data_IF_371546361609
#
_entry.id   IF_371546361609
#
_cell.length_a   1.000
_cell.length_b   1.000
_cell.length_c   1.000
_cell.angle_alpha   90.00
_cell.angle_beta   90.00
_cell.angle_gamma   90.00
#
_symmetry.space_group_name_H-M   'P 1'
#
loop_
_entity.id
_entity.type
_entity.pdbx_description
1 polymer ?
#
# COMPACT_ATOMS: atom_id res chain seq x y z
N UNK A 1 14.18 -21.16 32.33
CA UNK A 1 13.49 -20.78 31.13
C UNK A 1 12.71 -20.36 31.52
N UNK A 2 11.89 -19.35 31.11
CA UNK A 2 10.19 -19.37 31.64
C UNK A 2 9.64 -20.06 30.20
N UNK A 3 9.26 -21.08 30.78
CA UNK A 3 7.93 -21.77 29.66
C UNK A 3 6.89 -20.67 29.64
N UNK A 4 7.10 -19.82 28.55
CA UNK A 4 6.30 -18.63 28.10
C UNK A 4 5.02 -20.09 26.86
N UNK A 5 4.00 -20.03 27.17
CA UNK A 5 2.73 -20.77 26.30
C UNK A 5 2.73 -19.97 25.18
N UNK A 6 3.44 -19.94 23.95
CA UNK A 6 3.53 -20.00 23.08
C UNK A 6 1.86 -19.74 22.37
N UNK A 7 0.72 -20.36 23.07
CA UNK A 7 -0.54 -19.88 22.90
C UNK A 7 -0.78 -18.10 23.36
N UNK A 8 -0.55 -18.23 24.42
CA UNK A 8 -0.46 -16.83 25.05
C UNK A 8 0.43 -15.80 24.42
N UNK A 9 1.42 -16.09 24.02
CA UNK A 9 2.22 -15.35 23.04
C UNK A 9 1.70 -14.88 21.56
N UNK A 10 1.12 -15.95 20.74
CA UNK A 10 0.86 -15.93 20.26
C UNK A 10 -0.55 -15.37 19.96
N UNK A 11 -1.36 -15.35 21.02
CA UNK A 11 -2.66 -14.52 21.27
C UNK A 11 -2.14 -12.72 21.61
N UNK A 12 -1.84 -12.83 22.58
CA UNK A 12 -0.55 -11.33 22.62
C UNK A 12 -0.23 -11.04 21.55
N UNK A 13 0.52 -11.25 20.45
CA UNK A 13 0.60 -10.80 18.96
C UNK A 13 -0.80 -10.16 18.56
N UNK A 14 -1.33 -11.61 18.37
CA UNK A 14 -2.70 -11.14 17.22
C UNK A 14 -3.41 -9.84 17.50
N UNK A 15 -3.45 -9.61 19.23
CA UNK A 15 -4.25 -8.88 20.00
C UNK A 15 -3.61 -7.45 19.50
N UNK A 16 -2.37 -7.43 19.54
CA UNK A 16 -1.52 -6.16 19.17
C UNK A 16 -1.74 -5.69 17.94
N UNK A 17 -1.77 -6.73 17.00
CA UNK A 17 -1.60 -6.34 15.84
C UNK A 17 -3.31 -5.91 15.27
N UNK A 18 -4.09 -6.62 16.52
CA UNK A 18 -5.65 -5.81 16.37
C UNK A 18 -6.34 -4.62 16.63
N UNK A 19 -5.26 -4.42 17.53
CA UNK A 19 -5.08 -2.72 18.18
C UNK A 19 -4.36 -2.21 17.08
N UNK A 20 -3.24 -2.36 16.92
CA UNK A 20 -2.69 -1.52 16.02
C UNK A 20 -3.90 -0.97 14.53
N UNK A 21 -4.32 -1.44 13.85
CA UNK A 21 -5.28 -1.64 13.51
C UNK A 21 -6.47 -0.55 13.68
N UNK A 22 -6.99 -0.79 14.28
CA UNK A 22 -8.51 -0.40 15.23
C UNK A 22 -7.37 1.62 15.37
N UNK A 23 -6.27 1.58 16.28
CA UNK A 23 -5.66 2.30 15.90
C UNK A 23 -5.48 3.12 14.69
N UNK A 24 -5.04 2.60 13.84
CA UNK A 24 -4.73 3.54 12.37
C UNK A 24 -6.18 3.99 12.05
N UNK A 25 -7.18 2.66 12.31
CA UNK A 25 -8.78 3.27 11.94
C UNK A 25 -9.34 4.63 12.25
N UNK A 26 -9.03 4.59 13.88
CA UNK A 26 -9.56 5.37 14.89
C UNK A 26 -8.12 6.97 14.34
N UNK A 27 -7.23 6.67 13.70
CA UNK A 27 -6.52 8.16 13.69
C UNK A 27 -6.81 8.42 11.99
N UNK A 28 -7.31 7.72 11.38
CA UNK A 28 -7.89 8.09 9.89
C UNK A 28 -9.43 9.06 10.26
N UNK A 29 -10.58 8.54 11.09
CA UNK A 29 -11.46 9.22 11.33
C UNK A 29 -10.83 10.69 11.91
N UNK A 30 -10.35 10.33 12.67
CA UNK A 30 -9.71 11.87 13.40
C UNK A 30 -9.01 12.92 12.16
N UNK A 31 -8.56 12.36 11.24
CA UNK A 31 -8.20 13.18 10.21
C UNK A 31 -9.22 13.63 9.24
N UNK A 32 -10.23 12.76 8.55
CA UNK A 32 -11.34 12.83 8.17
C UNK A 32 -12.21 13.97 8.90
N UNK A 33 -12.39 14.04 9.73
CA UNK A 33 -12.58 15.03 10.92
C UNK A 33 -12.32 16.23 10.93
N UNK A 34 -10.95 16.59 10.44
CA UNK A 34 -10.54 17.58 10.59
C UNK A 34 -10.32 18.50 8.78
N UNK A 35 -10.43 17.48 7.73
CA UNK A 35 -10.24 17.37 6.58
C UNK A 35 -11.25 17.94 5.56
N UNK A 36 -12.20 17.21 6.29
CA UNK A 36 -13.87 16.72 4.91
C UNK A 36 -13.78 18.47 4.47
N UNK A 37 -14.24 19.45 5.46
CA UNK A 37 -14.60 20.48 4.51
C UNK A 37 -13.77 21.28 3.54
N UNK A 38 -12.34 21.18 3.88
CA UNK A 38 -11.25 21.60 2.66
C UNK A 38 -10.84 20.22 1.53
N UNK A 39 -11.07 19.28 1.91
CA UNK A 39 -10.38 18.39 1.14
C UNK A 39 -11.41 16.94 0.76
N UNK A 40 -12.46 17.30 0.50
CA UNK A 40 -13.98 16.13 0.30
C UNK A 40 -13.30 14.75 -0.76
N UNK A 41 -12.44 15.09 -1.04
CA UNK A 41 -11.72 13.82 -2.43
C UNK A 41 -11.34 12.57 -1.34
N UNK A 42 -9.92 13.25 -0.97
CA UNK A 42 -8.78 12.94 -0.07
C UNK A 42 -9.44 12.20 1.18
N UNK A 43 -10.50 13.07 2.19
CA UNK A 43 -11.58 12.58 3.22
C UNK A 43 -12.47 11.81 3.52
N UNK A 44 -12.96 11.25 1.81
CA UNK A 44 -13.48 10.47 1.33
C UNK A 44 -13.12 9.16 1.41
N UNK A 45 -11.88 9.35 0.94
CA UNK A 45 -10.71 8.52 0.34
C UNK A 45 -10.62 7.75 1.73
N UNK A 46 -9.99 8.55 2.42
CA UNK A 46 -9.40 7.94 4.15
C UNK A 46 -10.41 7.64 4.82
N UNK A 47 -11.64 8.14 4.86
CA UNK A 47 -12.83 7.70 5.14
C UNK A 47 -12.97 5.77 4.98
N UNK A 48 -13.00 6.07 3.69
CA UNK A 48 -12.97 4.37 3.04
C UNK A 48 -11.99 3.78 4.09
N UNK A 49 -10.75 3.93 3.96
CA UNK A 49 -9.69 3.29 4.42
C UNK A 49 -9.86 3.26 5.97
N UNK A 50 -10.17 4.29 6.71
CA UNK A 50 -10.68 3.29 7.87
C UNK A 50 -11.57 2.73 8.29
N UNK A 51 -12.50 2.78 7.62
CA UNK A 51 -13.71 1.20 7.09
C UNK A 51 -12.81 0.33 7.27
N UNK A 52 -12.17 -0.08 6.41
CA UNK A 52 -11.30 -1.20 6.12
C UNK A 52 -10.11 -1.32 7.18
N UNK A 53 -9.68 -0.85 8.02
CA UNK A 53 -8.53 -0.74 8.84
C UNK A 53 -10.20 -1.19 9.89
N UNK A 54 -10.65 -0.81 10.10
CA UNK A 54 -11.63 -2.01 11.23
C UNK A 54 -12.01 -3.30 10.86
N UNK A 55 -12.31 -3.68 9.51
CA UNK A 55 -12.56 -4.82 8.84
C UNK A 55 -11.29 -5.59 9.21
N UNK A 56 -9.74 -4.85 8.73
CA UNK A 56 -8.70 -5.75 9.11
C UNK A 56 -8.61 -6.21 10.76
N UNK A 57 -9.02 -5.52 10.83
CA UNK A 57 -8.59 -5.65 12.92
C UNK A 57 -9.22 -6.78 13.29
N UNK A 58 -10.90 -6.30 12.83
CA UNK A 58 -11.72 -7.91 13.01
C UNK A 58 -11.43 -8.87 12.84
N UNK A 59 -11.06 -8.70 10.99
CA UNK A 59 -10.43 -9.92 10.59
C UNK A 59 -9.30 -10.97 11.70
N UNK A 60 -8.23 -9.81 11.80
CA UNK A 60 -6.97 -10.23 12.17
C UNK A 60 -7.52 -11.09 14.09
N UNK A 61 -8.57 -10.36 14.44
CA UNK A 61 -9.00 -10.95 15.88
C UNK A 61 -10.20 -12.15 15.95
N UNK A 62 -10.10 -12.46 14.62
CA UNK A 62 -11.18 -13.87 14.49
C UNK A 62 -10.64 -15.32 13.56
N UNK A 63 -9.50 -14.61 12.71
CA UNK A 63 -8.89 -15.89 11.82
C UNK A 63 -7.50 -15.61 12.18
N UNK A 64 -6.76 -14.47 12.18
CA UNK A 64 -5.27 -14.01 12.01
C UNK A 64 -5.22 -13.80 10.52
N UNK A 65 -4.71 -12.27 10.71
CA UNK A 65 -4.21 -12.05 9.15
C UNK A 65 -2.56 -12.97 8.71
N UNK A 66 -2.16 -13.22 9.80
CA UNK A 66 -0.93 -14.03 9.70
C UNK A 66 -0.86 -14.97 11.06
N UNK A 67 -0.35 -16.22 10.79
CA UNK A 67 -0.23 -17.26 11.52
C UNK A 67 1.53 -17.10 12.36
N UNK A 68 1.26 -17.17 13.60
CA UNK A 68 2.26 -17.80 14.17
C UNK A 68 3.61 -17.89 13.90
N UNK A 69 4.94 -17.86 14.04
CA UNK A 69 5.50 -16.62 14.65
C UNK A 69 5.00 -15.25 13.45
N UNK A 70 4.79 -15.33 12.25
CA UNK A 70 4.48 -13.60 11.75
C UNK A 70 3.95 -13.55 12.28
N UNK A 71 2.74 -13.24 12.69
CA UNK A 71 2.40 -11.83 13.59
C UNK A 71 2.93 -11.73 14.83
N UNK A 72 3.67 -12.01 15.26
CA UNK A 72 5.30 -11.68 15.79
C UNK A 72 6.02 -11.02 15.20
N UNK A 73 6.62 -11.21 14.51
CA UNK A 73 8.05 -10.43 13.22
C UNK A 73 6.40 -9.69 12.89
N UNK A 74 5.73 -9.41 12.77
CA UNK A 74 4.54 -8.25 12.07
C UNK A 74 4.67 -7.27 13.35
N UNK A 75 4.59 -7.31 14.67
CA UNK A 75 4.39 -6.35 15.62
C UNK A 75 5.93 -6.02 15.79
N UNK A 76 6.77 -6.84 15.75
CA UNK A 76 8.57 -6.15 15.83
C UNK A 76 9.06 -5.28 14.94
N UNK A 77 8.24 -5.61 13.98
CA UNK A 77 8.56 -4.27 12.42
C UNK A 77 7.54 -3.52 12.74
N UNK A 78 6.25 -3.11 12.93
CA UNK A 78 5.75 -1.92 13.65
C UNK A 78 6.22 -1.17 14.59
N UNK A 79 6.51 -1.91 15.78
CA UNK A 79 7.84 -1.59 16.92
C UNK A 79 9.05 -0.64 16.41
N UNK A 80 9.61 -1.25 15.23
CA UNK A 80 11.18 -0.69 14.63
C UNK A 80 10.66 0.10 14.04
N UNK A 81 9.73 0.24 12.92
CA UNK A 81 9.23 1.48 12.09
C UNK A 81 8.51 2.46 12.85
N UNK A 82 7.76 2.64 14.05
CA UNK A 82 7.76 3.40 15.39
C UNK A 82 8.88 3.69 15.30
N UNK A 83 9.99 3.69 16.22
CA UNK A 83 11.13 3.80 16.68
C UNK A 83 11.85 4.81 15.52
N UNK A 84 12.27 4.30 14.52
CA UNK A 84 12.84 4.76 13.43
C UNK A 84 12.00 6.07 12.95
N UNK A 85 10.66 6.15 12.65
CA UNK A 85 10.02 7.24 12.22
C UNK A 85 10.04 8.83 12.97
N UNK A 86 9.56 8.37 14.34
CA UNK A 86 9.30 8.56 15.81
C UNK A 86 11.01 9.43 16.11
N UNK A 87 12.09 8.64 16.24
CA UNK A 87 13.04 9.39 16.42
C UNK A 87 13.68 10.23 14.96
N UNK A 88 13.01 9.94 13.71
CA UNK A 88 13.64 10.90 12.98
C UNK A 88 12.59 12.17 12.97
N UNK A 89 11.38 11.91 13.43
CA UNK A 89 10.40 13.15 13.70
C UNK A 89 10.97 14.18 14.59
N UNK A 90 11.47 13.26 15.73
CA UNK A 90 12.34 14.46 17.03
C UNK A 90 13.71 14.43 16.41
N UNK A 91 14.24 14.32 15.80
CA UNK A 91 15.25 15.32 15.30
C UNK A 91 15.14 16.21 14.32
N UNK A 92 14.15 16.16 13.40
CA UNK A 92 13.48 17.45 12.83
C UNK A 92 12.93 18.63 13.66
N UNK A 93 12.65 18.01 14.74
CA UNK A 93 11.62 19.02 15.83
C UNK A 93 12.60 19.88 16.49
N UNK A 94 13.57 19.40 17.01
CA UNK A 94 14.53 19.81 17.32
C UNK A 94 15.83 20.65 16.43
N UNK A 95 15.77 20.33 15.25
CA UNK A 95 16.59 20.94 14.26
C UNK A 95 15.53 22.45 13.94
N UNK A 96 14.15 22.26 13.66
CA UNK A 96 13.71 23.48 13.75
C UNK A 96 13.37 24.06 14.72
N UNK A 97 13.50 24.24 15.92
CA UNK A 97 13.95 25.06 17.02
C UNK A 97 15.18 25.51 17.33
N UNK A 98 16.18 24.78 16.83
CA UNK A 98 17.42 25.55 16.60
C UNK A 98 17.54 26.38 15.77
N UNK A 99 16.70 26.37 14.43
CA UNK A 99 16.61 27.33 13.51
C UNK A 99 15.74 28.17 13.60
N UNK A 100 15.09 28.24 14.24
CA UNK A 100 13.64 29.38 14.41
C UNK A 100 14.70 30.31 16.00
N UNK A 101 15.26 29.72 16.72
CA UNK A 101 16.72 30.86 17.33
C UNK A 101 17.91 31.10 16.86
N UNK A 102 18.50 30.27 15.53
CA UNK A 102 19.33 31.17 14.85
C UNK A 102 18.87 31.68 14.22
N UNK A 103 17.94 32.23 13.73
CA UNK A 103 17.47 33.62 12.97
C UNK A 103 17.19 34.60 14.14
N UNK A 104 17.07 34.37 15.04
CA UNK A 104 17.58 35.64 15.86
C UNK A 104 19.40 36.20 16.25
N UNK A 105 19.60 35.15 16.05
CA UNK A 105 20.66 35.39 16.84
C UNK A 105 22.02 35.04 15.59
N UNK A 106 22.51 36.08 14.53
CA UNK A 106 23.78 35.84 13.58
C UNK A 106 24.32 35.00 12.72
N UNK A 107 23.55 34.26 11.81
CA UNK A 107 23.83 33.28 11.63
C UNK A 107 25.33 32.35 11.28
N UNK A 108 24.98 31.21 12.52
CA UNK A 108 26.26 30.52 12.22
C UNK A 108 25.83 29.34 11.11
N UNK A 109 26.95 28.88 10.45
CA UNK A 109 27.30 28.26 8.83
C UNK A 109 26.92 26.55 9.21
N UNK A 110 26.13 26.46 10.19
CA UNK A 110 26.15 24.45 10.35
C UNK A 110 24.88 24.23 9.20
N UNK A 111 25.84 23.49 8.23
CA UNK A 111 25.16 22.93 6.13
C UNK A 111 24.61 21.37 6.46
N UNK A 112 24.12 21.28 7.64
CA UNK A 112 23.44 19.92 7.81
C UNK A 112 22.54 19.46 6.40
N UNK A 113 22.50 18.12 5.65
CA UNK A 113 21.87 18.05 4.64
C UNK A 113 20.31 17.94 5.06
N UNK A 114 19.74 17.75 6.13
CA UNK A 114 18.68 17.80 6.96
C UNK A 114 18.13 19.30 7.01
N UNK A 115 18.52 20.04 7.38
CA UNK A 115 18.37 21.79 8.11
C UNK A 115 18.64 22.27 6.36
N UNK A 116 18.98 22.12 5.52
CA UNK A 116 19.25 22.31 4.63
C UNK A 116 17.52 21.89 3.38
N UNK A 117 16.77 20.50 3.56
CA UNK A 117 16.02 20.03 3.42
C UNK A 117 15.18 20.71 4.73
N UNK A 118 15.25 21.32 5.73
CA UNK A 118 13.76 21.88 6.25
C UNK A 118 13.45 23.19 5.78
N UNK A 119 14.91 24.30 5.44
CA UNK A 119 14.76 25.10 4.92
C UNK A 119 13.78 25.27 3.70
N UNK A 120 14.62 24.17 2.73
CA UNK A 120 13.56 24.50 1.54
C UNK A 120 12.32 23.98 1.52
N UNK A 121 11.79 23.48 2.67
CA UNK A 121 10.47 22.44 2.90
C UNK A 121 9.29 23.95 3.60
N UNK A 122 9.98 24.46 4.24
CA UNK A 122 9.42 25.90 4.97
C UNK A 122 9.43 27.16 3.55
N UNK A 123 10.44 26.72 2.86
CA UNK A 123 9.82 28.16 1.81
C UNK A 123 9.57 27.97 0.72
N UNK A 124 9.36 26.75 0.16
CA UNK A 124 8.58 26.00 -0.58
C UNK A 124 6.97 25.36 -0.50
N UNK A 125 5.63 25.58 -0.67
CA UNK A 125 4.75 25.16 -0.23
C UNK A 125 4.95 23.60 -1.27
N UNK A 126 4.91 22.64 -0.56
CA UNK A 126 5.36 20.93 -0.68
C UNK A 126 3.93 20.80 -2.16
N UNK A 127 2.65 21.60 -1.69
CA UNK A 127 1.68 21.03 -2.21
C UNK A 127 1.67 21.81 -3.52
N UNK A 128 1.33 21.10 -4.52
CA UNK A 128 1.18 21.88 -6.51
C UNK A 128 -0.16 21.11 -6.94
N UNK A 129 -0.81 22.00 -7.75
CA UNK A 129 -1.89 21.65 -8.62
C UNK A 129 -1.49 20.73 -9.96
N UNK A 130 -0.20 21.55 -9.97
CA UNK A 130 0.31 20.51 -11.47
C UNK A 130 1.82 20.01 -11.14
N UNK A 131 1.84 18.45 -11.58
CA UNK A 131 2.91 17.76 -10.81
C UNK A 131 3.45 17.51 -12.58
N UNK A 132 5.17 18.06 -12.69
CA UNK A 132 5.69 17.72 -13.45
C UNK A 132 5.74 16.04 -14.17
N UNK A 133 5.44 16.02 -15.03
CA UNK A 133 5.58 14.71 -15.74
C UNK A 133 6.82 13.35 -15.35
N UNK A 134 8.07 14.05 -15.07
CA UNK A 134 8.87 13.48 -13.99
C UNK A 134 8.69 12.94 -13.07
N UNK A 135 7.99 13.75 -12.32
CA UNK A 135 7.51 13.47 -10.85
C UNK A 135 6.47 12.62 -10.48
N UNK A 136 5.66 12.84 -11.59
CA UNK A 136 4.19 12.19 -11.87
C UNK A 136 4.87 10.50 -11.95
N UNK A 137 6.05 10.16 -12.89
CA UNK A 137 6.78 9.02 -13.24
C UNK A 137 7.46 8.51 -11.82
N UNK A 138 7.91 9.36 -10.91
CA UNK A 138 8.75 8.84 -9.96
C UNK A 138 7.32 8.27 -8.72
N UNK A 139 6.17 9.09 -8.91
CA UNK A 139 5.02 8.62 -7.94
C UNK A 139 4.54 7.40 -8.15
N UNK A 140 4.23 6.92 -9.77
CA UNK A 140 4.03 6.05 -10.42
C UNK A 140 4.89 4.92 -10.27
N UNK A 141 6.67 5.16 -9.56
CA UNK A 141 7.40 3.89 -9.70
C UNK A 141 6.38 3.28 -8.18
N UNK A 142 5.79 3.62 -6.99
CA UNK A 142 4.96 2.54 -6.30
C UNK A 142 4.20 2.15 -7.07
N UNK A 143 3.92 2.03 -7.64
CA UNK A 143 2.61 0.80 -8.92
C UNK A 143 3.62 0.14 -9.12
N UNK A 144 4.57 0.09 -9.64
CA UNK A 144 5.16 -1.33 -9.94
C UNK A 144 6.08 -2.28 -8.63
N UNK A 145 5.26 -1.66 -7.46
CA UNK A 145 4.74 -3.11 -6.61
C UNK A 145 3.48 -4.01 -7.36
N UNK A 146 3.19 -3.62 -8.05
CA UNK A 146 2.17 -4.57 -8.58
C UNK A 146 3.25 -5.69 -9.37
N UNK A 147 4.13 -5.27 -9.72
CA UNK A 147 5.12 -6.11 -10.48
C UNK A 147 5.46 -7.23 -9.50
N UNK A 148 5.95 -6.62 -8.33
CA UNK A 148 6.49 -7.24 -7.30
C UNK A 148 5.09 -8.34 -6.24
N UNK A 149 3.92 -7.60 -6.71
CA UNK A 149 2.97 -9.00 -6.49
C UNK A 149 3.34 -10.16 -7.51
N UNK A 150 3.57 -9.57 -8.87
CA UNK A 150 3.60 -11.04 -9.56
C UNK A 150 4.53 -11.64 -9.28
N UNK A 151 5.80 -11.51 -9.03
CA UNK A 151 7.39 -11.67 -8.97
C UNK A 151 7.32 -12.66 -7.87
N UNK A 152 6.60 -12.44 -6.29
CA UNK A 152 5.87 -12.99 -5.01
C UNK A 152 5.36 -14.25 -5.49
N UNK A 153 3.82 -13.88 -5.96
CA UNK A 153 3.42 -14.91 -5.40
C UNK A 153 3.34 -16.38 -7.34
N UNK A 154 4.00 -15.62 -8.56
CA UNK A 154 4.30 -16.20 -9.74
C UNK A 154 5.41 -16.93 -9.78
N UNK A 155 6.37 -16.14 -9.90
CA UNK A 155 8.01 -15.74 -10.10
C UNK A 155 7.62 -15.27 -11.56
N UNK A 156 8.90 -15.60 -11.92
CA UNK A 156 8.97 -15.13 -13.47
C UNK A 156 10.16 -15.82 -14.23
N UNK A 157 9.71 -16.61 -15.39
CA UNK A 157 9.96 -17.38 -16.22
C UNK A 157 11.09 -18.53 -15.52
N UNK A 158 12.33 -18.58 -15.41
CA UNK A 158 13.04 -20.04 -14.62
C UNK A 158 12.83 -19.32 -13.26
N UNK A 159 12.70 -18.03 -12.62
CA UNK A 159 12.86 -17.35 -11.69
C UNK A 159 11.28 -18.28 -10.68
N UNK A 160 11.66 -19.01 -9.60
CA UNK A 160 10.31 -19.50 -8.93
C UNK A 160 9.69 -18.03 -7.93
N UNK A 161 8.27 -18.06 -7.81
CA UNK A 161 8.18 -17.17 -6.60
C UNK A 161 8.78 -16.87 -5.39
N UNK A 162 9.12 -15.51 -5.54
CA UNK A 162 9.77 -14.69 -4.29
C UNK A 162 9.38 -14.70 -3.54
N UNK A 163 8.47 -15.16 -2.74
CA UNK A 163 7.63 -15.60 -1.43
C UNK A 163 8.21 -17.27 -1.22
N UNK A 164 8.02 -17.91 -2.11
CA UNK A 164 8.90 -19.54 -1.87
C UNK A 164 10.54 -19.23 -1.29
N UNK A 165 11.42 -18.36 -2.13
CA UNK A 165 12.54 -18.62 -2.46
C UNK A 165 12.55 -17.41 -0.73
N UNK A 166 11.69 -16.50 -0.37
CA UNK A 166 11.89 -15.95 0.75
C UNK A 166 11.47 -17.02 2.30
N UNK A 167 10.64 -18.05 1.65
CA UNK A 167 10.60 -19.63 2.66
C UNK A 167 11.77 -19.98 2.74
N UNK A 168 12.33 -20.59 1.60
CA UNK A 168 13.69 -20.93 2.10
C UNK A 168 14.40 -20.19 3.06
N UNK A 169 14.88 -19.16 2.26
CA UNK A 169 16.09 -18.40 2.79
C UNK A 169 15.19 -19.02 4.38
N UNK A 170 14.25 -17.98 4.58
CA UNK A 170 13.79 -18.09 6.29
C UNK A 170 13.96 -19.71 6.98
N UNK A 171 13.91 -20.50 6.87
CA UNK A 171 13.62 -21.76 7.11
C UNK A 171 15.14 -22.42 6.87
N UNK A 172 16.18 -22.38 6.44
CA UNK A 172 17.74 -22.31 6.06
C UNK A 172 18.39 -21.18 7.34
N UNK A 173 18.13 -19.85 7.65
CA UNK A 173 18.29 -19.12 8.37
C UNK A 173 17.85 -19.82 10.25
N UNK A 174 16.56 -19.85 10.18
CA UNK A 174 15.86 -20.78 11.14
C UNK A 174 16.49 -21.85 11.64
N UNK A 175 17.11 -22.83 11.01
CA UNK A 175 17.92 -23.78 11.56
C UNK A 175 19.18 -23.51 11.66
N UNK A 176 19.70 -22.57 10.93
CA UNK A 176 21.43 -22.04 11.23
C UNK A 176 21.11 -21.33 12.52
N UNK A 177 19.97 -21.12 13.02
CA UNK A 177 20.13 -20.33 14.28
C UNK A 177 19.41 -20.75 15.23
N UNK A 178 19.07 -21.93 15.19
CA UNK A 178 18.31 -22.45 15.94
C UNK A 178 17.58 -22.28 17.57
N UNK A 179 19.06 -21.92 18.26
CA UNK A 179 18.84 -21.71 19.65
C UNK A 179 18.48 -20.62 20.17
N UNK A 180 18.25 -19.36 19.01
CA UNK A 180 18.05 -17.88 19.14
C UNK A 180 16.54 -18.09 18.55
N UNK A 181 16.06 -18.84 17.68
CA UNK A 181 14.84 -19.08 17.23
C UNK A 181 14.01 -19.57 17.97
N UNK A 182 14.22 -20.81 19.24
CA UNK A 182 13.68 -21.19 20.03
C UNK A 182 13.75 -20.37 21.46
N UNK A 183 14.64 -19.50 21.54
CA UNK A 183 14.51 -18.83 22.65
C UNK A 183 13.51 -17.76 22.24
N UNK A 184 13.40 -17.00 20.81
CA UNK A 184 12.25 -15.84 20.51
C UNK A 184 11.27 -16.06 20.37
N UNK A 185 10.91 -17.29 19.58
CA UNK A 185 9.95 -18.03 18.60
C UNK A 185 8.92 -19.53 19.78
N UNK A 186 10.43 -19.93 20.55
CA UNK A 186 9.79 -21.73 20.61
C UNK A 186 10.21 -22.50 19.74
N UNK A 187 9.64 -23.80 20.05
CA UNK A 187 10.27 -25.15 19.64
C UNK A 187 10.02 -24.89 18.04
N UNK A 188 11.18 -25.30 16.97
CA UNK A 188 11.34 -25.23 15.48
C UNK A 188 10.44 -26.15 14.90
N UNK A 189 9.53 -27.10 15.88
CA UNK A 189 9.01 -27.96 15.59
C UNK A 189 7.62 -27.67 14.97
N UNK A 190 7.00 -26.51 15.41
CA UNK A 190 6.12 -25.18 15.51
C UNK A 190 6.19 -24.41 14.25
N UNK A 191 7.13 -24.14 13.67
CA UNK A 191 7.16 -23.31 12.33
C UNK A 191 6.06 -23.71 11.17
N UNK A 192 5.36 -23.24 11.26
CA UNK A 192 4.17 -23.44 9.94
C UNK A 192 4.08 -23.86 9.08
N UNK A 193 5.58 -23.59 8.19
CA UNK A 193 5.88 -23.92 6.74
C UNK A 193 7.16 -24.54 6.47
N UNK A 194 7.28 -25.30 5.40
CA UNK A 194 8.55 -26.34 4.94
C UNK A 194 9.05 -26.34 3.73
N UNK A 195 10.07 -26.37 3.05
CA UNK A 195 10.97 -26.13 1.67
C UNK A 195 9.84 -26.13 1.02
N UNK A 196 9.17 -25.26 0.33
CA UNK A 196 8.09 -25.40 -1.18
C UNK A 196 7.03 -25.47 -1.24
N UNK A 197 6.63 -25.26 0.19
CA UNK A 197 5.40 -25.14 0.93
C UNK A 197 4.19 -24.28 -0.08
N UNK A 198 3.49 -24.65 -1.16
CA UNK A 198 2.72 -23.26 -1.35
C UNK A 198 1.81 -22.41 -0.42
N UNK A 199 1.45 -22.98 0.69
CA UNK A 199 1.37 -22.02 1.85
C UNK A 199 1.74 -20.95 2.27
N UNK A 200 3.12 -21.28 2.08
CA UNK A 200 3.87 -19.93 2.67
C UNK A 200 4.24 -19.00 1.51
N UNK A 201 3.85 -18.82 0.09
CA UNK A 201 3.62 -18.09 -0.93
C UNK A 201 2.87 -16.93 -0.45
N UNK A 202 1.58 -17.91 0.30
CA UNK A 202 0.45 -17.00 0.43
C UNK A 202 0.17 -16.14 1.85
N UNK A 203 1.25 -16.69 2.79
CA UNK A 203 1.19 -15.83 3.86
C UNK A 203 2.14 -14.67 4.09
N UNK A 204 3.27 -15.45 3.24
CA UNK A 204 4.49 -14.26 3.39
C UNK A 204 4.14 -13.09 2.44
N UNK A 205 3.48 -13.41 1.16
CA UNK A 205 2.66 -12.23 0.19
C UNK A 205 1.80 -11.21 1.36
N UNK A 206 0.72 -12.04 1.89
CA UNK A 206 0.25 -11.26 3.03
C UNK A 206 0.48 -10.22 4.05
N UNK A 207 2.04 -10.89 4.75
CA UNK A 207 3.11 -9.99 5.34
C UNK A 207 3.54 -8.94 4.56
N UNK A 208 4.23 -9.52 3.26
CA UNK A 208 5.02 -8.04 2.93
C UNK A 208 4.26 -7.11 2.39
N UNK A 209 2.74 -7.42 2.24
CA UNK A 209 1.86 -6.53 1.92
C UNK A 209 1.36 -5.14 3.27
N UNK A 210 1.26 -6.19 4.39
CA UNK A 210 1.50 -5.41 5.73
C UNK A 210 2.51 -4.52 6.09
N UNK A 211 3.61 -5.62 6.30
CA UNK A 211 4.92 -5.27 6.47
C UNK A 211 5.11 -3.29 5.33
N UNK A 212 4.73 -3.28 3.99
CA UNK A 212 4.63 -2.04 3.39
C UNK A 212 3.56 -1.30 3.90
N UNK A 213 2.43 -1.71 4.35
CA UNK A 213 1.56 -0.85 4.74
C UNK A 213 2.03 -0.43 6.11
N UNK A 214 2.50 -0.73 6.79
CA UNK A 214 3.16 -0.57 8.20
C UNK A 214 4.31 1.04 7.54
N UNK A 215 5.26 0.55 6.68
CA UNK A 215 6.42 1.25 6.88
C UNK A 215 5.53 2.61 6.06
N UNK A 216 4.95 2.22 5.27
CA UNK A 216 4.05 3.94 4.86
C UNK A 216 3.22 4.45 5.27
N UNK A 217 2.51 3.65 6.38
CA UNK A 217 1.10 4.69 7.09
C UNK A 217 1.79 5.04 8.02
N UNK A 218 2.95 4.75 8.87
CA UNK A 218 3.10 5.37 10.07
C UNK A 218 3.65 6.88 9.63
N UNK A 219 4.60 6.85 8.39
CA UNK A 219 5.60 8.17 7.88
C UNK A 219 4.12 9.05 7.16
N UNK A 220 3.12 8.50 6.69
CA UNK A 220 1.88 9.05 6.10
C UNK A 220 1.27 9.84 6.97
N UNK A 221 1.00 8.93 8.24
CA UNK A 221 0.06 10.11 9.42
C UNK A 221 1.13 10.90 10.00
N UNK A 222 2.78 10.21 10.21
CA UNK A 222 3.41 11.73 11.03
C UNK A 222 3.37 12.95 10.06
N UNK A 223 3.75 12.79 8.66
CA UNK A 223 3.02 13.48 7.72
C UNK A 223 1.94 14.65 7.68
N UNK A 224 0.88 14.19 7.53
CA UNK A 224 -1.01 14.40 7.40
C UNK A 224 -0.89 15.50 9.45
N UNK A 225 -0.95 14.40 10.19
CA UNK A 225 -0.74 15.32 11.77
C UNK A 225 0.02 16.31 12.25
N UNK A 226 1.47 16.13 11.64
CA UNK A 226 2.78 16.94 12.09
C UNK A 226 3.34 17.71 10.99
N UNK A 227 3.14 17.66 9.77
CA UNK A 227 3.69 18.13 8.55
C UNK A 227 4.45 17.42 7.96
N UNK A 228 4.69 18.16 6.73
CA UNK A 228 5.38 17.01 5.63
C UNK A 228 7.39 17.56 5.46
N UNK A 229 7.62 17.94 6.55
CA UNK A 229 8.64 18.15 6.99
C UNK A 229 9.13 17.05 7.96
N UNK A 230 8.37 16.85 8.59
CA UNK A 230 8.65 15.51 9.76
C UNK A 230 8.69 14.03 9.02
N UNK A 231 8.06 14.07 7.92
CA UNK A 231 7.75 12.90 7.32
C UNK A 231 9.26 12.11 6.18
N UNK A 232 9.55 11.17 6.70
CA UNK A 232 11.10 10.47 6.56
C UNK A 232 10.60 9.75 4.81
N UNK A 233 9.53 9.71 4.42
CA UNK A 233 9.00 9.34 3.03
C UNK A 233 9.37 10.69 2.11
N UNK A 234 8.67 11.93 2.69
CA UNK A 234 8.50 13.10 1.72
C UNK A 234 10.23 13.46 1.88
N UNK A 235 11.02 13.37 2.28
CA UNK A 235 12.63 13.74 2.77
C UNK A 235 13.28 12.34 1.77
N UNK A 236 12.74 11.23 1.84
CA UNK A 236 13.48 9.99 0.81
C UNK A 236 13.03 10.49 -0.64
N UNK A 237 12.13 10.53 -1.21
CA UNK A 237 11.17 10.57 -2.92
C UNK A 237 11.36 12.19 -3.11
N UNK A 238 11.74 12.86 -1.91
CA UNK A 238 11.23 15.19 -2.20
C UNK A 238 9.98 15.14 -3.09
N UNK A 239 9.01 14.20 -2.54
CA UNK A 239 7.60 14.22 -3.94
C UNK A 239 7.03 15.45 -3.33
N UNK A 240 6.89 15.72 -4.52
CA UNK A 240 5.89 16.32 -4.57
C UNK A 240 4.34 16.64 -4.34
N UNK A 241 3.83 17.12 -3.17
CA UNK A 241 2.67 16.50 -3.12
C UNK A 241 1.17 17.21 -3.37
N UNK A 242 0.34 16.61 -4.01
CA UNK A 242 -1.05 16.99 -4.88
C UNK A 242 -1.84 17.70 -3.31
N UNK A 243 -2.49 19.05 -4.20
CA UNK A 243 -3.83 19.55 -2.91
C UNK A 243 -4.45 18.47 -2.54
N UNK A 244 -4.49 17.43 -3.36
CA UNK A 244 -5.98 16.49 -3.02
C UNK A 244 -5.76 15.49 -1.98
N UNK A 245 -4.20 15.85 -1.58
CA UNK A 245 -3.31 15.02 -0.30
C UNK A 245 -3.42 16.18 0.72
N UNK A 246 -3.46 17.09 0.68
CA UNK A 246 -3.89 17.82 1.71
C UNK A 246 -4.76 17.50 2.88
N UNK A 247 -4.27 17.33 4.33
CA UNK A 247 -5.22 16.39 5.14
C UNK A 247 -5.46 15.04 4.90
N UNK A 248 -5.08 14.78 3.69
CA UNK A 248 -5.11 13.01 3.60
C UNK A 248 -4.15 12.48 4.05
N UNK A 249 -4.54 11.16 3.54
CA UNK A 249 -3.14 9.95 3.64
C UNK A 249 -2.94 9.94 2.01
N UNK A 250 -1.78 9.67 1.43
CA UNK A 250 -1.34 9.86 0.16
C UNK A 250 -1.61 8.47 -0.17
N UNK A 251 -2.13 8.27 -1.89
CA UNK A 251 -2.51 7.32 -2.91
C UNK A 251 -2.06 6.06 -2.58
N UNK A 252 -0.46 5.70 -2.66
CA UNK A 252 -0.02 4.64 -1.98
C UNK A 252 -0.55 4.36 -0.64
N UNK A 253 -1.35 4.80 0.20
CA UNK A 253 -1.74 4.06 1.03
C UNK A 253 -2.90 3.20 0.58
N UNK A 254 -3.98 4.33 -0.13
CA UNK A 254 -5.62 3.56 -0.80
C UNK A 254 -4.73 2.41 -1.91
N UNK A 255 -3.99 2.28 -2.47
CA UNK A 255 -3.39 0.85 -3.36
C UNK A 255 -3.05 0.17 -2.47
N UNK A 256 -2.46 0.21 -1.52
CA UNK A 256 -1.90 -0.97 -0.67
C UNK A 256 -3.06 -1.46 -0.05
N UNK A 257 -3.99 -0.73 0.67
CA UNK A 257 -5.14 -1.20 1.71
C UNK A 257 -6.21 -1.55 0.76
N UNK A 258 -6.43 -1.12 -0.45
CA UNK A 258 -7.32 -1.61 -1.55
C UNK A 258 -6.89 -3.33 -2.12
N UNK A 259 -5.54 -3.17 -1.86
CA UNK A 259 -4.96 -4.78 -2.37
C UNK A 259 -4.95 -5.47 -1.14
N UNK A 260 -4.63 -5.44 -0.32
CA UNK A 260 -4.70 -6.41 1.04
C UNK A 260 -6.39 -6.43 1.57
N UNK A 261 -7.23 -5.69 1.24
CA UNK A 261 -8.87 -6.10 0.89
C UNK A 261 -8.92 -7.15 -0.19
N UNK A 262 -8.50 -6.75 -1.19
CA UNK A 262 -8.77 -8.04 -1.92
C UNK A 262 -8.37 -9.30 -2.09
N UNK A 263 -7.25 -8.98 -1.29
CA UNK A 263 -5.89 -10.47 -0.77
C UNK A 263 -7.01 -10.96 0.70
N UNK A 264 -7.64 -10.62 0.88
CA UNK A 264 -8.46 -11.13 2.24
C UNK A 264 -9.34 -11.60 1.52
N UNK A 265 -10.34 -11.11 0.91
CA UNK A 265 -11.41 -11.79 -0.08
C UNK A 265 -10.74 -13.34 -1.13
N UNK A 266 -9.64 -13.03 -1.32
CA UNK A 266 -8.89 -14.74 -1.30
C UNK A 266 -8.56 -15.06 -0.77
N UNK A 267 -8.11 -15.05 0.26
CA UNK A 267 -8.07 -15.77 1.62
C UNK A 267 -9.21 -16.50 2.18
N UNK A 268 -10.41 -15.72 2.12
CA UNK A 268 -11.55 -16.29 2.78
C UNK A 268 -12.18 -17.37 1.45
N UNK A 269 -11.53 -17.39 -0.02
CA UNK A 269 -12.40 -18.26 -1.21
C UNK A 269 -13.48 -17.10 -1.98
N UNK A 270 -13.39 -16.49 -1.74
CA UNK A 270 -14.50 -15.35 -1.93
C UNK A 270 -14.07 -15.00 -3.41
N UNK A 271 -12.84 -15.06 -3.77
CA UNK A 271 -12.35 -14.03 -5.21
C UNK A 271 -10.91 -15.31 -5.41
N UNK A 272 -11.37 -15.67 -6.50
CA UNK A 272 -10.04 -16.56 -7.23
C UNK A 272 -8.63 -15.51 -7.29
N UNK A 273 -7.71 -16.43 -7.35
CA UNK A 273 -6.39 -15.45 -7.65
C UNK A 273 -5.48 -14.55 -8.67
N UNK A 274 -5.92 -15.74 -9.98
CA UNK A 274 -6.10 -14.97 -11.46
C UNK A 274 -6.87 -13.20 -10.96
N UNK A 275 -8.64 -13.35 -10.52
CA UNK A 275 -8.83 -11.90 -10.50
C UNK A 275 -8.45 -11.02 -9.84
N UNK A 276 -7.88 -11.45 -8.34
CA UNK A 276 -7.20 -11.12 -7.40
C UNK A 276 -5.60 -10.22 -8.36
N UNK A 277 -5.28 -10.73 -9.03
CA UNK A 277 -3.94 -10.85 -10.10
C UNK A 277 -3.98 -9.40 -10.41
N UNK A 278 -5.51 -9.60 -11.79
CA UNK A 278 -5.64 -8.84 -12.46
C UNK A 278 -6.34 -7.34 -11.82
N UNK A 279 -6.82 -7.51 -10.79
CA UNK A 279 -7.55 -6.24 -10.58
C UNK A 279 -6.20 -5.62 -9.49
N UNK A 280 -5.41 -6.06 -8.86
CA UNK A 280 -4.24 -5.56 -8.70
C UNK A 280 -3.20 -4.61 -9.76
N UNK A 281 -3.14 -5.61 -11.34
CA UNK A 281 -2.20 -5.30 -11.91
C UNK A 281 -2.68 -4.35 -13.03
N UNK A 282 -3.99 -4.30 -12.75
CA UNK A 282 -4.93 -3.33 -13.48
C UNK A 282 -4.97 -1.68 -13.03
N UNK A 283 -4.93 -1.97 -11.45
CA UNK A 283 -5.29 -0.64 -10.29
C UNK A 283 -3.77 -0.26 -10.80
N UNK A 284 -2.29 -0.75 -11.28
CA UNK A 284 -1.37 -0.69 -10.64
C UNK A 284 -1.20 0.41 -12.00
N UNK A 285 -0.94 -0.72 -13.50
CA UNK A 285 -0.31 -0.37 -14.48
C UNK A 285 -1.21 0.58 -15.77
N UNK A 286 -2.37 -0.01 -15.30
CA UNK A 286 -3.60 0.72 -16.17
C UNK A 286 -3.37 2.15 -16.07
N UNK A 287 -3.58 2.55 -14.48
CA UNK A 287 -4.19 3.81 -13.64
C UNK A 287 -2.39 4.62 -14.59
N UNK A 288 -1.17 3.50 -14.32
CA UNK A 288 -0.16 4.74 -14.99
C UNK A 288 0.12 4.84 -16.17
N UNK A 289 -0.40 3.95 -17.57
CA UNK A 289 -0.59 4.18 -18.20
C UNK A 289 -1.07 4.90 -18.52
N UNK A 290 -2.68 5.41 -18.20
CA UNK A 290 -3.19 6.47 -18.19
C UNK A 290 -2.95 8.05 -18.35
N UNK A 291 -2.47 7.73 -16.85
CA UNK A 291 -1.81 8.97 -16.31
C UNK A 291 -0.24 9.19 -17.55
N UNK A 292 0.41 8.72 -17.41
CA UNK A 292 1.51 8.76 -18.20
C UNK A 292 1.62 9.12 -19.95
N UNK A 293 0.73 8.74 -20.56
CA UNK A 293 0.20 8.64 -21.98
C UNK A 293 -0.64 9.90 -21.95
N UNK A 294 -1.40 9.75 -21.23
CA UNK A 294 -2.20 11.14 -20.90
C UNK A 294 -1.77 12.71 -20.89
N UNK A 295 -0.66 12.66 -20.10
CA UNK A 295 0.13 13.71 -19.94
C UNK A 295 0.50 13.87 -20.74
N UNK A 296 1.71 12.83 -21.44
CA UNK A 296 2.86 13.28 -21.79
C UNK A 296 2.72 13.47 -23.77
N UNK A 297 1.25 12.34 -24.47
CA UNK A 297 0.90 12.69 -25.95
C UNK A 297 -0.19 12.79 -25.53
N UNK A 298 -1.26 13.32 -24.90
CA UNK A 298 -2.68 13.30 -24.65
C UNK A 298 -2.95 14.56 -25.32
N UNK A 299 -3.55 14.63 -26.57
CA UNK A 299 -3.80 15.69 -27.69
C UNK A 299 -5.20 16.12 -27.66
N UNK A 300 -5.95 15.25 -27.67
CA UNK A 300 -7.59 15.57 -27.34
C UNK A 300 -8.09 15.10 -25.93
N UNK A 301 -8.14 15.99 -25.21
CA UNK A 301 -8.98 16.33 -23.80
C UNK A 301 -10.59 16.34 -23.82
N UNK A 302 -10.98 15.37 -23.07
CA UNK A 302 -12.61 15.07 -22.50
C UNK A 302 -12.30 15.55 -21.38
N UNK A 303 -14.06 16.19 -21.07
CA UNK A 303 -14.28 16.69 -19.69
C UNK A 303 -14.88 15.33 -18.98
N UNK A 304 -14.15 14.73 -17.77
CA UNK A 304 -14.98 13.95 -17.37
C UNK A 304 -16.02 14.74 -16.71
N UNK A 305 -17.14 13.66 -15.59
CA UNK A 305 -17.92 14.26 -15.00
C UNK A 305 -17.07 14.89 -13.79
N UNK A 306 -17.75 15.94 -13.18
CA UNK A 306 -17.08 16.91 -12.61
C UNK A 306 -15.79 17.77 -12.52
N UNK A 307 -15.70 18.22 -13.93
CA UNK A 307 -14.17 19.27 -14.41
C UNK A 307 -13.27 18.45 -14.47
N UNK A 308 -12.96 17.30 -13.93
CA UNK A 308 -11.68 16.91 -14.20
C UNK A 308 -11.19 16.62 -16.12
N UNK A 309 -10.36 17.28 -16.02
CA UNK A 309 -9.70 16.85 -18.06
C UNK A 309 -8.50 15.58 -18.13
N UNK A 310 -9.50 15.01 -18.67
CA UNK A 310 -8.12 13.57 -19.07
C UNK A 310 -8.43 13.80 -20.34
N UNK A 311 -7.35 12.71 -21.10
CA UNK A 311 -7.02 12.97 -22.48
C UNK A 311 -7.95 11.57 -23.30
N UNK A 312 -8.45 11.95 -24.48
CA UNK A 312 -9.02 10.49 -25.00
C UNK A 312 -7.78 9.43 -25.16
N UNK A 313 -6.27 9.65 -25.46
CA UNK A 313 -5.20 8.60 -25.57
C UNK A 313 -4.58 8.65 -24.69
N UNK A 314 -4.94 8.84 -23.03
CA UNK A 314 -4.72 8.35 -22.04
C UNK A 314 -5.85 7.35 -21.32
N UNK A 315 -6.93 7.37 -21.83
CA UNK A 315 -8.09 6.49 -21.73
C UNK A 315 -8.10 5.06 -22.56
N UNK A 316 -7.53 5.50 -24.54
CA UNK A 316 -7.35 4.20 -24.99
C UNK A 316 -5.72 3.56 -24.09
N UNK A 317 -5.28 4.36 -23.58
CA UNK A 317 -4.09 3.30 -23.27
C UNK A 317 -4.43 2.76 -22.05
N UNK A 318 -4.85 3.53 -21.20
CA UNK A 318 -5.59 2.61 -19.80
C UNK A 318 -6.65 1.58 -19.82
N UNK A 319 -6.91 1.53 -20.85
CA UNK A 319 -8.41 0.67 -21.08
C UNK A 319 -7.94 -0.53 -21.90
N UNK A 320 -7.08 -0.08 -23.07
CA UNK A 320 -6.08 -0.94 -23.58
C UNK A 320 -5.02 -1.56 -22.79
N UNK A 321 -4.43 -1.38 -21.96
CA UNK A 321 -3.72 -1.94 -20.37
C UNK A 321 -4.50 -2.62 -20.02
N UNK A 322 -5.62 -2.16 -19.73
CA UNK A 322 -5.97 -3.55 -18.43
C UNK A 322 -7.02 -4.73 -19.44
N UNK A 323 -7.32 -4.35 -20.46
CA UNK A 323 -7.81 -5.48 -21.32
C UNK A 323 -6.61 -6.22 -21.81
N UNK A 324 -5.14 -5.87 -21.61
CA UNK A 324 -4.23 -7.09 -21.91
C UNK A 324 -3.72 -7.36 -21.04
N UNK A 325 -3.90 -6.83 -19.73
CA UNK A 325 -3.42 -7.46 -18.64
C UNK A 325 -4.42 -8.83 -17.80
N UNK A 326 -5.61 -8.66 -18.19
CA UNK A 326 -6.92 -9.18 -18.33
C UNK A 326 -7.15 -10.50 -19.11
N UNK A 327 -6.58 -10.27 -20.71
CA UNK A 327 -6.12 -10.96 -20.86
C UNK A 327 -5.79 -12.13 -21.12
N UNK A 328 -4.54 -11.73 -20.30
CA UNK A 328 -3.58 -12.68 -19.69
C UNK A 328 -3.71 -13.40 -18.74
N UNK A 329 -4.47 -13.13 -17.93
CA UNK A 329 -4.50 -13.52 -16.48
C UNK A 329 -5.70 -13.83 -16.55
N UNK A 330 -6.85 -13.55 -16.88
CA UNK A 330 -8.43 -14.01 -16.48
C UNK A 330 -8.97 -14.27 -17.83
N UNK A 331 -8.00 -14.23 -19.42
CA UNK A 331 -9.33 -15.08 -20.21
C UNK A 331 -9.80 -13.41 -20.91
N UNK A 332 -10.34 -13.83 -22.17
CA UNK A 332 -10.92 -12.78 -22.77
C UNK A 332 -12.09 -11.94 -22.51
N UNK A 333 -13.00 -13.06 -22.18
CA UNK A 333 -14.55 -12.27 -21.68
C UNK A 333 -14.37 -11.33 -20.26
N UNK A 334 -13.86 -12.53 -19.44
CA UNK A 334 -13.37 -11.59 -18.25
C UNK A 334 -12.55 -9.99 -18.39
N UNK A 335 -11.18 -10.60 -19.07
CA UNK A 335 -10.69 -9.19 -19.29
C UNK A 335 -11.50 -8.00 -19.79
N UNK A 336 -12.39 -8.45 -20.99
CA UNK A 336 -13.60 -7.18 -21.19
C UNK A 336 -14.06 -6.79 -19.86
N UNK A 337 -14.56 -7.60 -19.07
CA UNK A 337 -15.05 -7.04 -18.09
C UNK A 337 -14.37 -6.01 -16.98
N UNK A 338 -12.84 -6.62 -16.58
CA UNK A 338 -11.98 -5.99 -15.95
C UNK A 338 -11.88 -4.37 -16.67
N UNK A 339 -11.95 -4.34 -17.88
CA UNK A 339 -11.58 -2.84 -18.43
C UNK A 339 -12.36 -2.26 -18.81
N UNK A 340 -13.64 -3.10 -19.10
CA UNK A 340 -14.84 -1.85 -18.31
C UNK A 340 -15.24 -1.75 -17.19
N UNK A 341 -14.70 -2.20 -16.26
CA UNK A 341 -14.97 -1.65 -14.93
C UNK A 341 -13.82 -0.46 -14.98
N UNK A 342 -12.74 -0.63 -15.16
CA UNK A 342 -11.59 0.42 -15.34
C UNK A 342 -11.59 1.53 -15.92
N UNK A 343 -12.19 1.42 -17.16
CA UNK A 343 -13.13 2.38 -17.94
C UNK A 343 -13.98 3.14 -17.23
N UNK A 344 -14.92 3.01 -16.40
CA UNK A 344 -16.66 3.11 -15.72
C UNK A 344 -15.60 3.73 -14.82
N UNK A 345 -14.42 3.69 -13.58
CA UNK A 345 -14.24 4.44 -12.90
C UNK A 345 -13.24 5.65 -12.88
N UNK A 346 -12.50 5.17 -14.11
CA UNK A 346 -11.40 6.23 -14.58
C UNK A 346 -12.42 7.20 -15.06
N UNK A 347 -13.60 7.17 -16.13
CA UNK A 347 -14.20 8.25 -16.49
C UNK A 347 -15.42 8.66 -15.63
N UNK A 348 -15.78 7.99 -14.64
CA UNK A 348 -16.67 8.43 -13.83
C UNK A 348 -15.55 8.75 -12.17
N UNK A 349 -15.05 9.93 -12.50
CA UNK A 349 -14.57 9.90 -10.49
C UNK A 349 -15.15 10.20 -9.73
N UNK A 350 -15.06 9.34 -9.02
CA UNK A 350 -16.01 9.26 -7.44
C UNK A 350 -15.21 10.55 -6.57
N UNK A 351 -16.35 10.72 -5.56
CA UNK A 351 -15.23 11.16 -4.17
C UNK A 351 -14.17 10.08 -3.90
N UNK A 352 -14.10 8.88 -3.75
CA UNK A 352 -13.07 7.91 -3.24
C UNK A 352 -12.26 7.44 -4.52
N UNK A 353 -11.08 7.74 -3.71
CA UNK A 353 -9.68 7.42 -5.15
C UNK A 353 -9.71 6.23 -5.99
N UNK A 354 -9.64 6.12 -6.81
CA UNK A 354 -9.21 4.92 -7.91
C UNK A 354 -8.14 3.68 -7.04
N UNK A 355 -7.64 4.49 -6.55
CA UNK A 355 -6.52 3.46 -5.97
C UNK A 355 -6.84 2.70 -5.15
N UNK A 356 -8.33 2.87 -4.38
CA UNK A 356 -8.87 1.77 -3.17
C UNK A 356 -10.01 1.11 -4.14
N UNK A 357 -10.35 1.79 -5.28
CA UNK A 357 -11.61 1.40 -5.99
C UNK A 357 -11.15 0.29 -6.92
N UNK A 358 -9.89 0.41 -7.88
CA UNK A 358 -9.50 -0.15 -8.93
C UNK A 358 -9.22 -1.59 -8.66
N UNK A 359 -8.50 -2.10 -7.03
CA UNK A 359 -8.03 -3.30 -6.93
C UNK A 359 -9.66 -4.37 -6.57
N UNK A 360 -10.00 -3.54 -5.49
CA UNK A 360 -11.35 -4.18 -5.29
C UNK A 360 -12.67 -4.59 -5.94
N UNK A 361 -12.59 -3.43 -6.62
CA UNK A 361 -14.26 -3.55 -7.50
C UNK A 361 -13.56 -4.26 -9.39
N UNK A 362 -12.53 -4.19 -9.45
CA UNK A 362 -12.32 -4.87 -10.40
C UNK A 362 -12.05 -6.33 -10.18
N UNK A 363 -11.59 -6.66 -9.23
CA UNK A 363 -11.13 -8.34 -8.86
C UNK A 363 -12.56 -9.01 -8.23
N UNK A 364 -13.93 -8.05 -7.87
CA UNK A 364 -14.88 -8.45 -7.08
C UNK A 364 -15.88 -8.71 -8.51
N UNK A 365 -16.00 -7.23 -9.36
CA UNK A 365 -17.31 -7.52 -10.93
C UNK A 365 -16.37 -8.99 -11.75
N UNK A 366 -15.07 -8.83 -11.89
CA UNK A 366 -14.72 -9.97 -12.47
C UNK A 366 -15.26 -11.33 -11.74
N UNK A 367 -15.27 -11.82 -10.60
CA UNK A 367 -15.41 -12.53 -9.85
C UNK A 367 -16.91 -13.17 -9.89
N UNK A 368 -17.64 -11.48 -9.56
CA UNK A 368 -19.19 -12.26 -9.89
C UNK A 368 -19.91 -12.38 -11.39
N UNK A 369 -19.00 -11.48 -12.41
CA UNK A 369 -19.32 -11.88 -13.68
C UNK A 369 -18.67 -13.48 -13.91
N UNK A 370 -17.92 -14.07 -13.15
CA UNK A 370 -17.33 -15.44 -13.30
C UNK A 370 -18.41 -16.44 -12.81
N UNK A 371 -19.62 -16.20 -11.71
CA UNK A 371 -19.96 -16.90 -11.57
C UNK A 371 -21.40 -16.96 -12.20
N UNK A 372 -22.12 -15.54 -12.24
CA UNK A 372 -22.80 -14.87 -13.79
C UNK A 372 -22.67 -16.26 -14.84
N UNK A 373 -21.41 -16.06 -15.64
CA UNK A 373 -21.21 -16.75 -16.97
C UNK A 373 -21.12 -18.34 -16.50
N UNK A 374 -20.21 -18.72 -15.81
CA UNK A 374 -19.62 -20.04 -15.54
C UNK A 374 -18.47 -20.13 -16.65
N UNK A 375 -18.12 -19.42 -17.56
CA UNK A 375 -16.60 -19.50 -18.12
C UNK A 375 -15.46 -20.13 -17.17
N UNK A 376 -14.76 -20.77 -18.00
CA UNK A 376 -13.14 -21.00 -16.75
C UNK A 376 -12.85 -19.54 -17.26
N UNK A 377 -11.70 -19.57 -15.51
CA UNK A 377 -11.08 -18.51 -15.86
C UNK A 377 -9.31 -18.50 -15.69
N UNK A 378 -9.13 -17.75 -16.95
CA UNK A 378 -7.60 -18.20 -17.08
C UNK A 378 -7.68 -17.98 -18.96
N UNK A 379 -6.32 -18.05 -19.55
CA UNK A 379 -6.11 -18.07 -20.94
C UNK A 379 -6.50 -19.77 -21.71
N UNK A 380 -6.96 -20.94 -20.99
CA UNK A 380 -7.55 -21.91 -21.57
C UNK A 380 -8.87 -22.44 -21.00
#
# INVERSE_FOLDING_TARGET
MLNLNIDILSEIYTTTLTFFFFLIAFLMFYIVYKGYKKNRYGSSSTFVCGLLFILFGYYNSIKGITHYPFNGFMVWWIGIMLIIFLSFSLIVKKIIKKIDLDNLTTANKDNSLIRRYIIAMKKENPYREQISLKMEGIRKIFHLAGLLFILAVFGFFFMPPLASMVNEGIVILIRNTEPVYNFLWGDLSTYPYYIGDPQAIIYITMFAFVAILVFTIISELIRVLWGPEYSMLNLLTKSVLRNEEHNAVGPQIYLVVGAIFSYILYLEGVVHILTLTAGILIACFSDAAAALIGRGLGKHKVNCLRGQQKSIEGFIAGVGSAYLIGLVTVGPIYALVGAIIFFLLDFFPTYIADNILNPILITIGITLFYHIIGLPIGLF
#
